data_IF_078149750037
#
_entry.id   IF_078149750037
#
_cell.length_a   1.000
_cell.length_b   1.000
_cell.length_c   1.000
_cell.angle_alpha   90.00
_cell.angle_beta   90.00
_cell.angle_gamma   90.00
#
_symmetry.space_group_name_H-M   'P 1'
#
loop_
_entity.id
_entity.type
_entity.pdbx_description
1 polymer ?
#
# COMPACT_ATOMS: atom_id res chain seq x y z
N UNK A 1 -7.46 39.57 -64.15
CA UNK A 1 -7.18 38.27 -64.52
C UNK A 1 -6.85 37.42 -62.92
N UNK A 2 -8.39 37.15 -62.09
CA UNK A 2 -8.48 36.76 -60.88
C UNK A 2 -7.74 36.97 -59.81
N UNK A 3 -7.22 37.79 -59.12
CA UNK A 3 -7.14 38.81 -57.70
C UNK A 3 -8.03 37.70 -56.68
N UNK A 4 -9.29 37.40 -56.64
CA UNK A 4 -10.07 36.79 -56.08
C UNK A 4 -9.91 34.84 -55.64
N UNK A 5 -9.33 34.46 -56.20
CA UNK A 5 -8.93 32.74 -55.77
C UNK A 5 -8.21 32.87 -54.50
N UNK A 6 -7.49 34.18 -54.58
CA UNK A 6 -6.01 34.30 -53.39
C UNK A 6 -7.11 34.94 -51.39
N UNK A 7 -7.37 36.01 -52.38
CA UNK A 7 -8.24 36.46 -51.27
C UNK A 7 -9.11 35.51 -50.38
N UNK A 8 -10.06 34.71 -51.01
CA UNK A 8 -10.45 33.87 -50.56
C UNK A 8 -10.03 32.04 -49.49
N UNK A 9 -9.19 32.31 -50.27
CA UNK A 9 -8.28 31.24 -49.37
C UNK A 9 -7.68 31.96 -48.05
N UNK A 10 -7.10 33.19 -48.45
CA UNK A 10 -6.76 33.86 -46.96
C UNK A 10 -8.24 33.91 -45.86
N UNK A 11 -9.19 34.52 -46.33
CA UNK A 11 -10.24 34.56 -45.97
C UNK A 11 -10.96 33.19 -44.93
N UNK A 12 -10.84 32.22 -45.62
CA UNK A 12 -10.78 30.53 -45.23
C UNK A 12 -9.63 30.23 -43.64
N UNK A 13 -8.54 30.76 -43.77
CA UNK A 13 -7.47 30.32 -43.25
C UNK A 13 -7.69 31.09 -41.73
N UNK A 14 -8.25 32.42 -42.10
CA UNK A 14 -8.59 33.33 -41.18
C UNK A 14 -9.74 33.11 -40.06
N UNK A 15 -10.93 32.14 -40.82
CA UNK A 15 -11.76 31.53 -40.08
C UNK A 15 -11.49 30.53 -39.57
N UNK A 16 -10.43 29.36 -40.07
CA UNK A 16 -10.06 28.36 -39.02
C UNK A 16 -9.63 28.68 -38.04
N UNK A 17 -8.41 29.52 -38.08
CA UNK A 17 -7.48 29.93 -36.70
C UNK A 17 -8.31 30.73 -35.84
N UNK A 18 -9.68 31.73 -36.29
CA UNK A 18 -10.62 32.42 -35.60
C UNK A 18 -11.00 31.23 -34.38
N UNK A 19 -11.45 29.99 -35.72
CA UNK A 19 -12.34 28.91 -34.58
C UNK A 19 -11.44 28.45 -33.62
N UNK A 20 -9.65 28.28 -34.22
CA UNK A 20 -8.93 27.71 -33.29
C UNK A 20 -8.94 28.26 -31.86
N UNK A 21 -8.47 29.58 -32.08
CA UNK A 21 -8.48 30.44 -30.93
C UNK A 21 -9.73 30.60 -30.13
N UNK A 22 -10.79 30.62 -30.57
CA UNK A 22 -11.76 30.21 -29.65
C UNK A 22 -12.39 29.59 -29.05
N UNK A 23 -11.85 27.89 -29.83
CA UNK A 23 -11.95 26.92 -29.23
C UNK A 23 -11.02 26.98 -27.71
N UNK A 24 -9.78 27.47 -28.17
CA UNK A 24 -8.63 27.20 -26.68
C UNK A 24 -9.56 28.69 -25.79
N UNK A 25 -9.87 29.35 -25.67
CA UNK A 25 -10.36 30.69 -24.93
C UNK A 25 -11.57 29.91 -24.73
N UNK A 26 -12.23 28.79 -25.25
CA UNK A 26 -13.52 28.26 -24.39
C UNK A 26 -12.86 27.59 -22.99
N UNK A 27 -12.29 26.78 -23.89
CA UNK A 27 -11.01 25.62 -22.82
C UNK A 27 -10.59 26.37 -21.52
N UNK A 28 -10.09 27.31 -21.87
CA UNK A 28 -9.56 28.06 -20.64
C UNK A 28 -10.76 28.96 -19.91
N UNK A 29 -11.45 29.45 -20.33
CA UNK A 29 -12.64 30.14 -19.93
C UNK A 29 -13.82 28.56 -18.99
N UNK A 30 -14.02 27.73 -19.37
CA UNK A 30 -14.18 26.20 -19.33
C UNK A 30 -13.82 26.21 -17.58
N UNK A 31 -12.51 26.44 -17.15
CA UNK A 31 -11.20 26.12 -16.23
C UNK A 31 -11.31 27.31 -15.41
N UNK A 32 -11.70 28.04 -15.52
CA UNK A 32 -11.56 29.52 -14.52
C UNK A 32 -10.12 29.73 -14.44
N UNK A 33 -9.29 29.57 -15.43
CA UNK A 33 -7.84 29.88 -15.74
C UNK A 33 -7.85 31.70 -16.31
N UNK A 34 -8.38 32.68 -15.82
CA UNK A 34 -8.57 33.91 -16.33
C UNK A 34 -7.12 34.33 -16.54
N UNK A 35 -6.08 34.23 -16.01
CA UNK A 35 -4.92 34.85 -17.12
C UNK A 35 -4.41 33.97 -17.93
N UNK A 36 -4.82 32.88 -18.65
CA UNK A 36 -4.50 32.23 -19.69
C UNK A 36 -5.30 32.59 -20.34
N UNK A 37 -6.65 33.23 -20.48
CA UNK A 37 -7.99 33.30 -21.06
C UNK A 37 -7.63 34.76 -21.80
N UNK A 38 -7.44 35.70 -20.53
CA UNK A 38 -6.65 37.16 -20.84
C UNK A 38 -5.21 37.11 -21.76
N UNK A 39 -4.32 36.33 -21.43
CA UNK A 39 -3.39 35.82 -22.82
C UNK A 39 -3.89 36.01 -23.94
N UNK A 40 -4.85 34.90 -24.15
CA UNK A 40 -4.92 34.40 -25.03
C UNK A 40 -6.19 35.12 -25.97
N UNK A 41 -6.85 36.22 -25.34
CA UNK A 41 -7.79 36.69 -25.92
C UNK A 41 -6.84 38.33 -26.12
N UNK A 42 -5.86 38.49 -25.90
CA UNK A 42 -4.98 39.80 -26.11
C UNK A 42 -4.21 39.36 -27.28
N UNK A 43 -3.45 37.93 -27.32
CA UNK A 43 -2.80 37.88 -28.51
C UNK A 43 -3.96 37.66 -29.75
N UNK A 44 -5.17 36.81 -29.72
CA UNK A 44 -5.92 36.65 -30.71
C UNK A 44 -6.76 38.26 -31.21
N UNK A 45 -6.80 39.75 -30.25
CA UNK A 45 -6.56 40.44 -30.90
C UNK A 45 -5.53 41.10 -31.47
N UNK A 46 -4.60 40.89 -30.89
CA UNK A 46 -3.18 41.37 -31.89
C UNK A 46 -3.03 40.97 -33.21
N UNK A 47 -3.33 39.27 -33.40
CA UNK A 47 -3.48 38.49 -34.49
C UNK A 47 -4.32 39.51 -35.82
N UNK A 48 -5.82 39.67 -34.93
CA UNK A 48 -6.60 40.13 -35.59
C UNK A 48 -6.25 41.33 -36.36
N UNK A 49 -5.83 42.03 -35.90
CA UNK A 49 -5.53 43.50 -35.65
C UNK A 49 -4.41 43.25 -37.54
N UNK A 50 -3.54 42.51 -37.75
CA UNK A 50 -2.46 42.30 -38.29
C UNK A 50 -3.03 41.46 -39.48
N UNK A 51 -3.79 40.47 -39.47
CA UNK A 51 -4.90 39.87 -40.34
C UNK A 51 -5.59 41.15 -41.14
N UNK A 52 -6.23 42.18 -40.37
CA UNK A 52 -6.75 43.10 -41.06
C UNK A 52 -6.36 44.08 -41.31
N UNK A 53 -4.73 44.78 -41.30
CA UNK A 53 -3.91 45.14 -42.23
C UNK A 53 -3.26 44.67 -43.38
N UNK A 54 -2.93 43.47 -43.18
CA UNK A 54 -2.57 42.80 -44.38
C UNK A 54 -3.98 42.32 -45.37
N UNK A 55 -4.59 42.44 -44.95
CA UNK A 55 -5.82 42.18 -45.82
C UNK A 55 -5.86 43.39 -46.88
N UNK A 56 -6.50 44.97 -45.82
CA UNK A 56 -6.37 46.23 -46.33
C UNK A 56 -5.13 46.76 -47.16
N UNK A 57 -4.08 46.35 -47.22
CA UNK A 57 -2.61 46.12 -47.89
C UNK A 57 -2.98 45.82 -49.14
N UNK A 58 -3.65 44.46 -49.12
CA UNK A 58 -3.69 43.51 -50.57
C UNK A 58 -3.34 44.37 -51.99
N UNK A 59 -3.81 45.42 -51.99
CA UNK A 59 -4.35 46.17 -53.15
C UNK A 59 -3.04 46.20 -54.21
N UNK A 60 -1.81 46.14 -53.49
CA UNK A 60 -0.56 46.94 -54.43
C UNK A 60 0.34 45.49 -54.61
N UNK A 61 1.36 45.88 -55.67
CA UNK A 61 2.24 45.09 -56.37
C UNK A 61 3.31 44.52 -55.14
N UNK A 62 3.72 44.87 -54.01
CA UNK A 62 4.31 44.44 -52.65
C UNK A 62 3.59 43.72 -51.83
N UNK A 63 3.07 42.73 -52.63
CA UNK A 63 1.75 41.67 -51.81
C UNK A 63 2.72 40.49 -51.65
N UNK A 64 3.92 40.17 -52.23
CA UNK A 64 4.73 38.83 -51.99
C UNK A 64 5.56 38.97 -50.35
N UNK A 65 5.75 40.50 -50.20
CA UNK A 65 6.61 41.16 -49.04
C UNK A 65 5.79 40.54 -47.73
N UNK A 66 4.09 40.49 -47.88
CA UNK A 66 3.43 40.25 -47.11
C UNK A 66 2.52 39.05 -46.48
N UNK A 67 2.95 38.33 -47.62
CA UNK A 67 2.36 36.84 -47.24
C UNK A 67 3.24 35.56 -46.68
N UNK A 68 4.72 36.39 -46.61
CA UNK A 68 5.14 35.41 -45.66
C UNK A 68 5.60 35.62 -44.58
N UNK A 69 5.36 37.02 -43.69
CA UNK A 69 4.85 37.14 -42.51
C UNK A 69 3.16 36.90 -41.95
N UNK A 70 2.47 36.44 -42.72
CA UNK A 70 1.37 36.14 -42.17
C UNK A 70 1.51 34.80 -42.34
N UNK A 71 2.09 34.11 -42.84
CA UNK A 71 1.88 32.58 -42.81
C UNK A 71 2.43 32.34 -41.99
N UNK A 72 4.34 32.91 -41.34
CA UNK A 72 4.44 32.74 -39.79
C UNK A 72 3.89 33.16 -39.10
N UNK A 73 2.78 34.08 -38.60
CA UNK A 73 1.75 34.54 -37.59
C UNK A 73 1.01 33.28 -37.82
N UNK A 74 0.21 32.77 -38.35
CA UNK A 74 -0.58 31.77 -38.81
C UNK A 74 -0.01 30.50 -38.08
N UNK A 75 1.17 30.17 -38.40
CA UNK A 75 1.92 28.40 -38.00
C UNK A 75 2.19 28.89 -36.54
N UNK A 76 2.44 30.13 -35.80
CA UNK A 76 3.21 30.43 -34.68
C UNK A 76 2.10 29.66 -33.18
N UNK A 77 0.74 30.42 -33.53
CA UNK A 77 -0.36 29.49 -32.92
C UNK A 77 -0.75 28.23 -32.96
N UNK A 78 -1.06 27.93 -33.96
CA UNK A 78 -0.87 26.50 -34.16
C UNK A 78 -0.12 25.64 -33.62
N UNK A 79 1.13 25.92 -33.81
CA UNK A 79 2.27 25.02 -33.11
C UNK A 79 2.32 25.34 -31.58
N UNK A 80 2.13 26.39 -31.04
CA UNK A 80 2.26 26.96 -30.06
C UNK A 80 1.05 26.54 -28.66
N UNK A 81 -0.26 26.27 -29.14
CA UNK A 81 -1.54 26.37 -28.36
C UNK A 81 -1.71 24.61 -27.93
N UNK A 82 -1.02 23.93 -28.86
CA UNK A 82 -1.20 22.43 -28.46
C UNK A 82 -0.37 22.15 -27.03
N UNK A 83 0.46 23.13 -26.88
CA UNK A 83 2.06 22.81 -26.31
C UNK A 83 1.56 22.99 -24.72
N UNK A 84 0.68 24.27 -24.55
CA UNK A 84 0.11 24.89 -23.49
C UNK A 84 -1.27 23.54 -22.64
N UNK A 85 -1.55 21.89 -23.36
CA UNK A 85 -2.32 21.52 -22.47
C UNK A 85 -1.40 20.26 -21.83
N UNK A 86 -1.60 20.30 -20.68
CA UNK A 86 -1.07 19.38 -19.47
C UNK A 86 -2.36 18.45 -19.10
N UNK A 87 -2.24 17.18 -19.09
CA UNK A 87 -2.81 16.10 -18.61
C UNK A 87 -2.70 15.78 -17.85
N UNK A 88 -3.29 15.99 -16.32
CA UNK A 88 -2.99 15.48 -15.56
C UNK A 88 -4.19 13.76 -15.03
N UNK A 89 -3.31 12.63 -14.68
CA UNK A 89 -4.01 11.70 -14.45
C UNK A 89 -5.01 12.02 -13.21
N UNK A 90 -5.67 10.98 -12.77
CA UNK A 90 -7.02 11.26 -11.73
C UNK A 90 -6.08 10.98 -10.18
N UNK A 91 -5.31 10.09 -10.56
CA UNK A 91 -4.08 9.65 -9.51
C UNK A 91 -3.24 10.75 -9.05
N UNK A 92 -2.63 11.19 -9.67
CA UNK A 92 -1.96 12.49 -9.70
C UNK A 92 -2.24 13.72 -9.38
N UNK A 93 -1.08 14.43 -8.99
CA UNK A 93 -1.43 15.93 -8.78
C UNK A 93 -0.28 16.67 -9.21
N UNK A 94 -0.58 18.18 -10.07
CA UNK A 94 0.53 18.96 -10.73
C UNK A 94 0.79 19.60 -9.83
N UNK A 95 2.39 19.82 -9.45
CA UNK A 95 2.85 21.45 -8.63
C UNK A 95 3.14 21.84 -9.66
N UNK A 96 2.17 23.41 -9.61
CA UNK A 96 2.49 24.40 -11.11
C UNK A 96 3.78 25.30 -10.49
N UNK A 97 5.15 25.34 -10.77
CA UNK A 97 6.04 26.41 -11.00
C UNK A 97 5.60 27.18 -12.04
N UNK A 98 5.98 28.60 -11.16
CA UNK A 98 5.78 30.04 -12.31
C UNK A 98 6.79 30.35 -12.23
N UNK A 99 7.84 30.46 -13.32
CA UNK A 99 9.22 31.68 -13.55
C UNK A 99 9.78 31.25 -11.48
N UNK A 100 9.80 29.73 -11.16
CA UNK A 100 10.57 29.58 -10.35
C UNK A 100 10.19 29.61 -8.76
N UNK A 101 8.10 30.50 -8.93
CA UNK A 101 7.75 30.74 -7.66
C UNK A 101 6.69 29.66 -7.93
N UNK A 102 6.62 29.12 -6.65
CA UNK A 102 5.16 27.99 -6.24
C UNK A 102 3.62 28.97 -6.80
N UNK A 103 2.94 28.71 -8.19
CA UNK A 103 1.72 28.81 -8.42
C UNK A 103 0.33 28.35 -7.68
N UNK A 104 1.12 27.43 -7.68
CA UNK A 104 -0.56 26.40 -6.65
C UNK A 104 -0.10 24.87 -7.62
N UNK A 105 -1.47 24.18 -6.97
CA UNK A 105 -1.67 22.95 -7.58
C UNK A 105 -3.24 22.69 -8.51
N UNK A 106 -2.26 21.65 -9.83
CA UNK A 106 -3.59 21.79 -10.77
C UNK A 106 -4.08 20.27 -10.43
N UNK A 107 -5.66 20.55 -10.86
CA UNK A 107 -6.30 19.35 -10.61
C UNK A 107 -6.29 18.42 -11.72
N UNK A 108 -6.57 16.94 -11.31
CA UNK A 108 -6.99 15.93 -12.32
C UNK A 108 -7.26 16.66 -13.45
N UNK A 109 -7.28 15.88 -14.84
CA UNK A 109 -7.77 16.46 -16.14
C UNK A 109 -7.27 17.10 -16.79
N UNK A 110 -7.88 17.96 -18.18
CA UNK A 110 -7.05 19.03 -19.02
C UNK A 110 -6.75 19.88 -18.09
N UNK A 111 -5.46 20.47 -18.31
CA UNK A 111 -5.29 21.82 -17.47
C UNK A 111 -4.66 22.60 -18.61
N UNK A 112 -4.30 24.15 -18.53
CA UNK A 112 -4.09 24.92 -19.43
C UNK A 112 -2.77 25.92 -18.80
N UNK A 113 -2.07 25.54 -18.98
CA UNK A 113 -0.46 26.18 -18.56
C UNK A 113 0.22 26.79 -19.88
N UNK A 114 0.85 27.75 -18.98
CA UNK A 114 1.66 28.82 -19.78
C UNK A 114 3.03 28.12 -20.90
N UNK A 115 2.87 28.44 -21.96
CA UNK A 115 4.58 28.05 -22.65
C UNK A 115 5.42 28.41 -22.48
N UNK A 116 6.67 28.23 -23.53
CA UNK A 116 7.79 28.78 -22.98
C UNK A 116 8.76 28.35 -21.92
N UNK A 117 7.94 27.42 -21.02
CA UNK A 117 8.94 26.85 -20.02
C UNK A 117 9.10 27.97 -19.10
N UNK A 118 8.15 28.71 -18.80
CA UNK A 118 7.85 29.98 -18.15
C UNK A 118 7.06 28.89 -16.88
N UNK A 119 6.08 28.26 -17.20
CA UNK A 119 5.09 27.35 -16.13
C UNK A 119 5.88 25.83 -16.36
N UNK A 120 6.25 25.27 -15.16
CA UNK A 120 6.75 23.88 -14.89
C UNK A 120 5.83 22.91 -14.01
N UNK A 121 5.66 21.99 -14.72
CA UNK A 121 4.80 20.68 -14.00
C UNK A 121 5.46 19.80 -13.16
N UNK A 122 5.48 19.83 -12.18
CA UNK A 122 6.23 17.88 -11.67
C UNK A 122 4.41 17.07 -10.83
N UNK A 123 4.48 16.12 -12.21
CA UNK A 123 3.60 15.62 -12.12
C UNK A 123 3.89 14.61 -10.67
N UNK A 124 3.18 14.32 -9.45
CA UNK A 124 2.91 13.58 -8.33
C UNK A 124 1.86 12.32 -7.82
N UNK A 125 2.55 11.30 -8.07
CA UNK A 125 1.40 9.98 -7.86
C UNK A 125 1.05 10.22 -6.29
N UNK A 126 -0.35 10.56 -5.95
CA UNK A 126 -0.88 9.78 -4.69
C UNK A 126 -1.23 8.76 -4.28
N UNK A 127 -1.12 7.82 -5.01
CA UNK A 127 -0.84 6.20 -4.71
C UNK A 127 -0.05 6.10 -3.67
N UNK A 128 -0.49 4.72 -2.71
CA UNK A 128 0.48 4.09 -2.23
C UNK A 128 1.85 3.65 -3.00
N UNK A 129 2.79 4.11 -2.47
CA UNK A 129 3.84 4.21 -3.56
C UNK A 129 4.73 2.84 -1.69
N UNK A 130 5.85 1.67 -2.30
CA UNK A 130 6.39 0.85 -1.27
C UNK A 130 8.00 0.91 -1.95
N UNK A 131 8.65 0.67 -0.45
CA UNK A 131 9.83 1.13 -0.80
C UNK A 131 10.51 -0.05 0.19
N UNK A 132 11.39 -1.06 -0.79
CA UNK A 132 12.19 -1.91 0.04
C UNK A 132 13.67 -0.94 1.00
N UNK A 133 13.50 -1.28 2.32
CA UNK A 133 14.53 -0.75 3.48
C UNK A 133 15.34 -2.08 2.89
N UNK A 134 16.77 -1.17 2.60
CA UNK A 134 18.12 -2.52 2.65
C UNK A 134 18.41 -3.12 4.11
N UNK A 135 18.78 -4.29 3.86
CA UNK A 135 19.63 -5.12 5.14
C UNK A 135 20.30 -4.21 5.94
N UNK A 136 20.32 -4.62 6.83
CA UNK A 136 20.56 -4.14 8.25
C UNK A 136 21.71 -4.70 9.24
N UNK A 137 23.04 -4.54 9.57
CA UNK A 137 23.47 -5.33 10.92
C UNK A 137 23.24 -4.37 11.89
N UNK A 138 22.73 -4.82 13.45
CA UNK A 138 22.02 -4.14 14.16
C UNK A 138 22.36 -5.44 15.58
N UNK A 139 23.06 -4.45 16.11
CA UNK A 139 23.22 -5.42 17.71
C UNK A 139 21.76 -5.17 18.58
N UNK A 140 20.82 -5.99 18.89
CA UNK A 140 20.05 -5.93 19.79
C UNK A 140 20.16 -5.29 21.15
N UNK A 141 19.28 -4.81 22.21
CA UNK A 141 19.32 -5.17 23.49
C UNK A 141 20.25 -6.17 24.34
N UNK A 142 19.93 -7.31 23.48
CA UNK A 142 20.87 -8.68 24.59
C UNK A 142 21.67 -8.99 23.86
N UNK A 143 22.82 -7.95 22.86
CA UNK A 143 23.80 -8.28 22.57
C UNK A 143 24.19 -9.86 21.53
N UNK A 144 22.93 -9.44 20.62
CA UNK A 144 22.93 -10.37 19.79
C UNK A 144 22.63 -9.69 18.42
N UNK A 145 23.67 -10.09 17.92
CA UNK A 145 23.69 -9.57 16.39
C UNK A 145 23.06 -10.05 15.16
N UNK A 146 22.14 -9.34 14.70
CA UNK A 146 21.35 -9.43 13.48
C UNK A 146 21.10 -9.21 12.76
N UNK A 147 20.69 -9.14 11.22
CA UNK A 147 20.47 -8.14 9.62
C UNK A 147 18.97 -8.46 9.84
N UNK A 148 18.32 -7.21 9.01
CA UNK A 148 17.23 -6.96 9.63
C UNK A 148 16.88 -6.07 8.00
N UNK A 149 15.77 -6.49 7.47
CA UNK A 149 15.66 -5.33 6.20
C UNK A 149 13.45 -5.37 6.83
N UNK A 150 12.93 -4.18 5.72
CA UNK A 150 11.87 -4.20 6.06
C UNK A 150 11.16 -3.15 5.02
N UNK A 151 9.78 -3.42 4.97
CA UNK A 151 9.15 -2.73 3.64
C UNK A 151 8.50 -1.51 4.69
N UNK A 152 8.23 -0.52 3.91
CA UNK A 152 7.51 0.89 4.03
C UNK A 152 6.40 1.21 2.86
N UNK A 153 5.19 1.25 3.03
CA UNK A 153 4.34 1.98 2.63
C UNK A 153 3.91 3.42 2.79
N UNK A 154 3.97 4.20 1.90
CA UNK A 154 3.76 5.71 1.99
C UNK A 154 3.04 6.05 0.76
N UNK A 155 2.10 7.48 1.23
CA UNK A 155 1.35 7.73 -0.30
C UNK A 155 1.85 9.41 0.09
N UNK A 156 2.09 9.74 -1.14
CA UNK A 156 2.30 11.45 -1.00
C UNK A 156 0.29 12.23 -0.92
N UNK A 157 1.19 12.85 1.14
CA UNK A 157 -0.37 13.13 0.92
C UNK A 157 -0.60 15.53 0.65
N UNK A 158 0.95 15.60 1.01
CA UNK A 158 0.53 17.21 0.33
C UNK A 158 1.92 17.17 -1.07
N UNK A 159 1.54 16.91 -2.10
CA UNK A 159 2.36 17.01 -3.42
C UNK A 159 3.36 18.57 -3.18
N UNK A 160 2.86 19.72 -2.72
CA UNK A 160 3.76 21.16 -2.77
C UNK A 160 4.98 20.79 -1.59
N UNK A 161 4.64 20.00 -0.40
CA UNK A 161 5.21 20.24 0.07
C UNK A 161 6.76 18.54 -0.26
N UNK A 162 6.14 18.01 -0.06
CA UNK A 162 6.72 16.58 -1.20
C UNK A 162 7.82 17.18 -2.06
N UNK A 163 7.55 18.39 -3.04
CA UNK A 163 8.56 18.87 -4.10
C UNK A 163 9.14 19.76 -3.92
N UNK A 164 8.90 20.35 -2.43
CA UNK A 164 9.40 22.03 -2.24
C UNK A 164 10.65 21.65 -0.70
N UNK A 165 10.37 20.59 -0.15
CA UNK A 165 10.98 20.56 0.87
C UNK A 165 12.16 19.44 0.89
N UNK A 166 11.55 18.66 0.12
CA UNK A 166 12.80 17.60 -0.28
C UNK A 166 13.15 17.20 -1.07
N UNK A 167 14.34 17.48 -1.78
CA UNK A 167 14.97 16.68 -3.56
C UNK A 167 13.94 15.90 -3.89
N UNK A 168 14.45 14.29 -2.84
CA UNK A 168 13.75 13.20 -3.67
C UNK A 168 13.36 12.33 -2.24
N UNK A 169 11.87 12.19 -1.86
CA UNK A 169 11.58 12.03 -0.99
C UNK A 169 11.08 10.62 -0.45
N UNK A 170 11.45 10.19 -1.77
CA UNK A 170 11.32 8.44 -2.04
C UNK A 170 12.65 8.01 -1.09
N UNK A 171 13.79 8.63 -1.76
CA UNK A 171 15.22 7.79 -0.90
C UNK A 171 15.52 8.88 0.33
N UNK A 172 15.27 9.95 0.68
CA UNK A 172 15.60 10.36 2.34
C UNK A 172 14.92 9.53 3.07
N UNK A 173 12.86 9.21 2.80
CA UNK A 173 12.21 8.25 3.58
C UNK A 173 13.08 7.15 3.85
N UNK A 174 14.08 6.47 3.01
CA UNK A 174 14.58 5.37 2.52
C UNK A 174 15.49 5.16 3.54
N UNK A 175 16.43 6.45 4.14
CA UNK A 175 17.63 6.65 4.30
C UNK A 175 16.93 6.76 6.33
N UNK A 176 15.89 7.95 6.53
CA UNK A 176 15.34 8.34 7.35
C UNK A 176 14.79 6.78 8.19
N UNK A 177 14.40 5.89 7.23
CA UNK A 177 13.72 4.05 8.03
C UNK A 177 14.85 3.55 8.24
N UNK A 178 15.64 3.69 7.58
CA UNK A 178 16.78 3.07 8.10
C UNK A 178 17.62 3.27 9.30
N UNK A 179 17.37 4.77 9.69
CA UNK A 179 18.07 4.95 10.78
C UNK A 179 16.55 4.87 12.16
N UNK A 180 15.26 5.05 11.55
CA UNK A 180 14.62 5.14 12.86
C UNK A 180 14.46 3.17 12.95
N UNK A 181 14.78 1.85 12.00
CA UNK A 181 14.89 0.85 12.54
C UNK A 181 16.02 0.31 12.98
N UNK A 182 17.38 1.28 12.76
CA UNK A 182 18.25 0.37 13.70
C UNK A 182 18.10 1.39 15.22
N UNK A 183 17.66 2.55 15.26
CA UNK A 183 17.58 2.83 16.49
C UNK A 183 16.46 2.38 17.73
N UNK A 184 15.22 1.56 16.63
CA UNK A 184 14.44 0.90 17.72
C UNK A 184 14.48 -0.75 18.09
N UNK A 185 15.11 -1.40 16.79
CA UNK A 185 15.49 -2.50 17.05
C UNK A 185 16.64 -2.67 17.80
N UNK A 186 17.68 -1.92 18.19
CA UNK A 186 18.78 -1.93 18.97
C UNK A 186 18.33 -1.57 20.30
N UNK A 187 16.81 -0.49 20.72
CA UNK A 187 16.71 -0.87 22.09
C UNK A 187 15.67 -2.21 22.75
N UNK A 188 15.47 -2.64 21.54
CA UNK A 188 14.24 -3.71 22.42
C UNK A 188 15.21 -5.05 21.89
N UNK A 189 14.16 -5.78 22.47
CA UNK A 189 14.97 -7.79 22.72
C UNK A 189 14.89 -8.44 21.68
N UNK A 190 15.32 -9.41 21.33
CA UNK A 190 15.43 -10.34 19.89
C UNK A 190 14.25 -10.86 19.90
N UNK A 191 13.56 -11.61 21.11
CA UNK A 191 12.47 -12.24 21.60
C UNK A 191 11.49 -11.15 21.28
N UNK A 192 11.38 -9.61 21.47
CA UNK A 192 10.09 -8.75 21.10
C UNK A 192 10.13 -8.62 19.89
N UNK A 193 10.87 -9.02 18.94
CA UNK A 193 10.95 -8.62 17.91
C UNK A 193 10.22 -9.97 16.89
N UNK A 194 10.69 -11.28 17.29
CA UNK A 194 10.03 -12.13 17.13
C UNK A 194 8.54 -12.28 17.64
N UNK A 195 8.25 -12.28 18.78
CA UNK A 195 6.58 -12.42 18.83
C UNK A 195 5.75 -10.96 19.30
N UNK A 196 6.25 -10.19 19.10
CA UNK A 196 5.51 -8.89 19.42
C UNK A 196 5.73 -7.93 18.25
N UNK A 197 6.11 -8.48 16.73
CA UNK A 197 5.84 -7.72 15.43
C UNK A 197 4.81 -6.73 15.31
N UNK A 198 3.44 -6.74 15.59
CA UNK A 198 2.57 -6.32 15.40
C UNK A 198 2.64 -4.87 16.28
N UNK A 199 3.14 -4.73 17.47
CA UNK A 199 3.61 -3.35 18.20
C UNK A 199 4.79 -2.86 17.94
N UNK A 200 5.72 -3.38 17.17
CA UNK A 200 6.83 -2.88 16.38
C UNK A 200 6.76 -2.23 15.00
N UNK A 201 5.89 -2.76 14.23
CA UNK A 201 5.32 -2.56 13.31
C UNK A 201 4.66 -0.78 13.60
N UNK A 202 3.66 -0.82 14.54
CA UNK A 202 2.80 -0.18 14.70
C UNK A 202 3.96 1.08 15.29
N UNK A 203 4.93 1.14 16.34
CA UNK A 203 5.91 2.26 16.89
C UNK A 203 6.47 2.59 15.81
N UNK A 204 7.37 1.57 14.50
CA UNK A 204 8.07 2.23 13.76
C UNK A 204 6.90 3.06 12.80
N UNK A 205 5.66 2.86 12.32
CA UNK A 205 4.69 3.84 11.60
C UNK A 205 4.82 4.77 12.25
N UNK A 206 4.29 5.02 13.58
CA UNK A 206 4.29 6.38 13.87
C UNK A 206 5.27 7.52 14.08
N UNK A 207 6.71 6.61 14.27
CA UNK A 207 7.82 7.70 14.65
C UNK A 207 8.49 7.86 12.63
N UNK A 208 8.20 6.65 12.00
CA UNK A 208 8.27 7.35 10.53
C UNK A 208 7.26 8.59 9.89
N UNK A 209 6.18 8.24 10.40
CA UNK A 209 5.14 9.44 9.88
C UNK A 209 5.36 10.62 10.16
N UNK A 210 5.78 10.83 11.92
CA UNK A 210 5.87 12.09 12.52
C UNK A 210 7.09 12.96 11.98
N UNK A 211 8.09 12.06 11.30
CA UNK A 211 9.25 12.59 10.98
C UNK A 211 9.26 12.61 9.36
N UNK A 212 8.53 12.58 8.56
CA UNK A 212 7.80 12.61 7.70
C UNK A 212 6.82 13.38 7.20
N UNK A 213 6.06 13.63 7.90
CA UNK A 213 4.98 14.72 7.96
C UNK A 213 5.94 16.10 7.33
N UNK A 214 6.41 16.37 7.74
CA UNK A 214 7.35 18.22 7.15
C UNK A 214 7.60 17.81 5.51
N UNK A 215 7.68 16.93 5.26
CA UNK A 215 8.35 16.51 3.83
C UNK A 215 6.69 16.26 2.88
N UNK A 216 5.06 16.23 3.52
CA UNK A 216 4.33 16.10 2.70
C UNK A 216 3.78 14.32 2.65
N UNK A 217 4.63 13.57 3.48
CA UNK A 217 4.62 11.99 3.08
C UNK A 217 3.58 11.67 4.27
N UNK A 218 2.88 11.03 4.08
CA UNK A 218 1.85 10.03 5.14
C UNK A 218 2.13 8.94 5.14
N UNK A 219 2.78 7.72 6.13
CA UNK A 219 3.19 6.34 6.51
C UNK A 219 2.29 5.89 6.51
N UNK A 220 1.53 5.03 5.85
CA UNK A 220 0.50 4.09 5.89
C UNK A 220 0.24 2.81 6.99
N UNK A 221 2.01 2.23 6.45
CA UNK A 221 2.30 0.71 7.20
C UNK A 221 3.95 0.40 7.30
N UNK A 222 4.55 0.11 8.47
CA UNK A 222 5.96 -0.76 8.17
C UNK A 222 5.98 -1.73 8.61
N UNK A 223 6.12 -2.66 7.69
CA UNK A 223 6.83 -4.04 8.33
C UNK A 223 7.67 -4.72 7.90
N UNK A 224 8.03 -5.61 9.10
CA UNK A 224 9.42 -6.04 8.79
C UNK A 224 9.36 -7.27 8.47
N UNK A 225 10.10 -7.27 7.30
CA UNK A 225 10.49 -8.55 6.37
C UNK A 225 10.85 -9.88 6.75
N UNK A 226 12.25 -9.22 7.41
CA UNK A 226 12.83 -10.74 7.75
C UNK A 226 14.05 -10.10 9.25
N UNK A 227 14.64 -11.22 9.94
CA UNK A 227 15.57 -11.11 10.76
C UNK A 227 16.26 -12.27 10.46
N UNK A 228 17.27 -12.57 10.24
CA UNK A 228 18.61 -13.23 10.22
C UNK A 228 19.11 -13.07 11.18
N UNK A 229 19.21 -14.51 11.49
CA UNK A 229 20.22 -14.77 12.91
C UNK A 229 21.43 -15.25 12.17
N UNK A 230 22.99 -15.27 13.09
CA UNK A 230 23.98 -16.25 12.51
C UNK A 230 23.79 -17.54 13.19
N UNK A 231 24.38 -18.26 12.25
CA UNK A 231 23.74 -20.01 11.84
C UNK A 231 24.45 -20.09 13.38
N UNK A 232 25.34 -19.84 14.25
CA UNK A 232 25.85 -20.23 15.40
C UNK A 232 24.41 -20.27 16.58
N UNK A 233 23.92 -18.97 16.93
CA UNK A 233 23.03 -19.17 17.57
C UNK A 233 21.49 -19.25 17.05
N UNK A 234 21.28 -19.49 15.87
CA UNK A 234 20.18 -19.82 15.20
C UNK A 234 20.11 -21.35 15.50
N UNK A 235 21.21 -22.20 15.69
CA UNK A 235 21.02 -23.44 15.89
C UNK A 235 21.29 -23.33 18.04
N UNK A 236 21.28 -22.88 18.69
CA UNK A 236 21.74 -22.78 20.22
C UNK A 236 20.04 -22.59 20.29
N UNK A 237 19.36 -21.58 19.69
CA UNK A 237 18.60 -21.05 20.36
C UNK A 237 17.30 -22.44 19.63
N UNK A 238 17.29 -23.12 18.85
CA UNK A 238 16.46 -24.16 17.84
C UNK A 238 16.58 -25.36 18.75
N UNK A 239 17.94 -25.36 19.81
CA UNK A 239 18.09 -26.76 21.00
C UNK A 239 17.90 -26.48 21.95
N UNK A 240 17.56 -25.24 22.54
CA UNK A 240 16.65 -24.48 23.46
C UNK A 240 15.46 -24.83 23.67
N UNK A 241 14.67 -24.53 22.58
CA UNK A 241 13.49 -24.27 22.16
C UNK A 241 12.69 -25.42 21.96
N UNK A 242 13.78 -26.63 21.54
CA UNK A 242 13.46 -28.25 21.31
C UNK A 242 13.38 -28.58 22.69
N UNK A 243 14.44 -28.43 23.89
CA UNK A 243 14.46 -28.57 25.40
C UNK A 243 13.40 -28.05 25.91
N UNK A 244 12.96 -26.93 25.64
CA UNK A 244 11.61 -26.40 26.29
C UNK A 244 10.44 -27.23 25.83
N UNK A 245 10.57 -27.13 25.01
CA UNK A 245 9.21 -28.27 24.29
C UNK A 245 9.21 -29.67 24.79
N UNK A 246 10.32 -29.99 24.93
CA UNK A 246 10.12 -31.63 25.40
C UNK A 246 9.74 -31.39 26.81
N UNK A 247 10.30 -30.45 27.86
CA UNK A 247 9.78 -29.93 29.10
C UNK A 247 8.43 -29.95 28.93
N UNK A 248 8.04 -29.13 28.51
CA UNK A 248 6.81 -28.53 28.81
C UNK A 248 5.42 -29.82 28.35
N UNK A 249 6.12 -30.40 26.86
CA UNK A 249 5.34 -31.61 27.28
C UNK A 249 5.26 -32.60 28.14
N UNK A 250 6.55 -32.89 28.66
CA UNK A 250 6.23 -33.74 30.10
C UNK A 250 6.05 -33.47 31.08
N UNK A 251 5.65 -32.54 30.95
CA UNK A 251 4.93 -31.84 32.36
C UNK A 251 3.43 -31.58 31.73
N UNK A 252 2.98 -31.16 30.60
CA UNK A 252 1.19 -31.17 30.19
C UNK A 252 0.87 -32.68 30.31
N UNK A 253 1.78 -33.82 29.51
CA UNK A 253 1.64 -35.33 29.87
C UNK A 253 1.37 -36.00 31.16
N UNK A 254 2.02 -35.45 32.21
CA UNK A 254 2.18 -35.73 33.64
C UNK A 254 1.19 -35.35 34.26
N UNK A 255 0.69 -33.85 34.00
CA UNK A 255 -0.58 -33.21 34.48
C UNK A 255 -1.71 -34.02 34.06
N UNK A 256 -1.87 -34.24 33.00
CA UNK A 256 -2.77 -34.86 32.32
C UNK A 256 -3.05 -36.42 32.69
N UNK A 257 -2.42 -37.40 32.66
CA UNK A 257 -2.41 -38.60 33.38
C UNK A 257 -2.63 -38.56 35.05
N UNK A 258 -1.90 -37.41 35.45
CA UNK A 258 -2.60 -37.23 37.14
C UNK A 258 -4.25 -37.08 36.75
N UNK A 259 -4.64 -36.37 36.18
CA UNK A 259 -6.13 -35.62 36.14
C UNK A 259 -6.94 -36.97 35.64
N UNK A 260 -6.65 -37.83 34.84
CA UNK A 260 -7.09 -38.63 34.40
C UNK A 260 -7.06 -39.90 35.36
N UNK A 261 -5.99 -40.26 36.16
CA UNK A 261 -6.32 -40.99 37.28
C UNK A 261 -6.91 -40.39 38.90
N UNK A 262 -7.05 -39.11 38.40
CA UNK A 262 -7.95 -38.55 39.84
C UNK A 262 -9.23 -38.87 39.35
N UNK A 263 -9.64 -38.37 37.91
CA UNK A 263 -11.21 -38.93 37.12
C UNK A 263 -11.51 -40.26 37.53
N UNK A 264 -10.69 -41.07 37.18
CA UNK A 264 -11.46 -42.95 37.56
C UNK A 264 -11.40 -43.21 39.05
N UNK A 265 -10.71 -42.53 39.95
CA UNK A 265 -10.70 -42.59 41.32
C UNK A 265 -11.87 -42.29 41.60
N UNK A 266 -12.19 -40.65 41.24
CA UNK A 266 -13.56 -40.48 41.74
C UNK A 266 -14.99 -41.18 41.06
N UNK A 267 -14.58 -41.95 40.10
CA UNK A 267 -15.47 -42.73 39.00
C UNK A 267 -16.07 -43.92 39.70
N UNK A 268 -15.02 -44.57 40.63
CA UNK A 268 -14.80 -45.59 41.02
C UNK A 268 -15.42 -45.38 42.43
N UNK A 269 -15.20 -44.35 43.27
CA UNK A 269 -15.53 -44.23 44.52
C UNK A 269 -16.77 -44.51 44.07
N UNK A 270 -17.38 -43.51 42.91
CA UNK A 270 -19.16 -43.21 43.05
C UNK A 270 -19.79 -44.42 42.62
N UNK A 271 -18.69 -45.51 41.79
CA UNK A 271 -19.33 -46.39 41.61
C UNK A 271 -19.59 -47.43 42.57
N UNK A 272 -18.60 -47.57 44.17
CA UNK A 272 -18.83 -48.40 44.69
C UNK A 272 -19.98 -47.98 45.93
N UNK A 273 -20.36 -46.68 45.76
CA UNK A 273 -21.46 -46.23 46.71
C UNK A 273 -22.87 -47.00 45.95
N UNK A 274 -23.13 -46.91 45.38
CA UNK A 274 -24.45 -48.17 44.55
C UNK A 274 -24.26 -49.62 43.50
N UNK A 275 -24.08 -50.79 44.09
CA UNK A 275 -23.81 -51.95 43.22
C UNK A 275 -24.24 -52.29 42.06
N UNK A 276 -25.54 -51.70 42.06
CA UNK A 276 -25.79 -51.34 40.68
C UNK A 276 -25.48 -50.63 39.29
N UNK A 277 -24.45 -49.91 40.01
CA UNK A 277 -24.02 -49.06 38.56
C UNK A 277 -22.80 -50.20 38.61
N UNK A 278 -22.14 -50.64 39.12
CA UNK A 278 -20.96 -51.63 38.57
C UNK A 278 -21.69 -52.51 37.91
N UNK A 279 -22.91 -53.26 37.67
CA UNK A 279 -23.39 -53.70 36.99
C UNK A 279 -23.40 -53.60 35.82
N UNK A 280 -24.40 -51.96 35.69
CA UNK A 280 -24.60 -51.65 34.66
C UNK A 280 -23.60 -51.27 33.61
N UNK A 281 -22.26 -50.83 34.11
CA UNK A 281 -21.13 -50.32 33.82
C UNK A 281 -20.64 -52.32 32.84
N UNK A 282 -20.60 -53.14 34.07
CA UNK A 282 -20.26 -54.73 33.28
C UNK A 282 -21.47 -54.64 31.52
N UNK A 283 -22.72 -54.77 32.14
CA UNK A 283 -23.29 -54.57 30.92
C UNK A 283 -23.06 -53.67 29.14
N UNK A 284 -22.59 -52.41 29.90
CA UNK A 284 -22.04 -51.56 29.43
C UNK A 284 -20.84 -52.13 27.94
N UNK A 285 -20.44 -52.82 28.92
CA UNK A 285 -19.01 -53.03 28.02
C UNK A 285 -18.73 -54.22 27.30
N UNK A 286 -20.01 -55.15 27.41
CA UNK A 286 -20.31 -56.05 26.75
C UNK A 286 -20.34 -56.16 25.29
N UNK A 287 -20.91 -54.69 24.49
CA UNK A 287 -20.86 -54.49 23.50
C UNK A 287 -19.65 -54.01 22.89
N UNK A 288 -18.80 -53.55 23.35
CA UNK A 288 -16.92 -53.17 23.12
C UNK A 288 -16.35 -54.55 22.93
N UNK A 289 -16.44 -55.25 23.98
CA UNK A 289 -16.47 -56.85 24.03
C UNK A 289 -17.18 -57.76 22.59
N UNK A 290 -18.35 -57.24 22.40
CA UNK A 290 -18.79 -57.95 21.44
C UNK A 290 -18.71 -57.31 19.68
N UNK A 291 -17.73 -56.19 19.86
CA UNK A 291 -17.19 -55.73 18.72
C UNK A 291 -15.91 -55.83 18.02
N UNK A 292 -14.57 -56.38 18.91
CA UNK A 292 -13.78 -56.95 18.68
C UNK A 292 -13.98 -58.06 18.24
N UNK A 293 -13.67 -58.13 17.15
CA UNK A 293 -13.85 -59.79 16.56
C UNK A 293 -12.97 -61.10 17.24
N UNK A 294 -12.79 -61.65 18.01
CA UNK A 294 -12.53 -62.48 18.53
C UNK A 294 -13.75 -63.30 19.25
N UNK A 295 -13.37 -64.30 18.42
CA UNK A 295 -14.92 -65.97 18.63
C UNK A 295 -15.09 -66.66 19.81
N UNK A 296 -14.28 -65.94 20.84
CA UNK A 296 -14.14 -66.82 22.68
C UNK A 296 -14.96 -65.68 23.67
N UNK A 297 -16.25 -65.67 23.56
CA UNK A 297 -17.06 -65.16 24.79
C UNK A 297 -16.58 -65.53 25.90
N UNK A 298 -15.84 -65.53 26.51
CA UNK A 298 -15.14 -66.18 28.21
C UNK A 298 -16.93 -65.09 28.74
N UNK A 299 -17.75 -65.83 29.81
CA UNK A 299 -17.91 -65.24 30.57
C UNK A 299 -17.65 -65.65 31.77
N UNK A 300 -17.28 -64.19 32.64
CA UNK A 300 -16.69 -64.83 34.23
C UNK A 300 -18.22 -64.70 35.24
N UNK A 301 -18.61 -65.75 35.10
CA UNK A 301 -20.09 -65.52 35.77
C UNK A 301 -19.48 -65.11 37.27
N UNK A 302 -20.20 -63.90 37.95
CA UNK A 302 -20.02 -63.60 39.53
C UNK A 302 -19.82 -64.76 40.40
N UNK A 303 -19.00 -64.39 41.23
CA UNK A 303 -18.71 -66.01 42.22
C UNK A 303 -20.19 -66.06 43.05
N UNK A 304 -21.20 -64.75 43.25
CA UNK A 304 -22.14 -64.46 43.95
C UNK A 304 -23.57 -65.32 43.19
N UNK A 305 -22.92 -65.23 42.01
CA UNK A 305 -24.52 -66.06 41.61
C UNK A 305 -24.39 -67.71 42.01
N UNK A 306 -22.85 -68.17 41.51
CA UNK A 306 -22.81 -69.44 42.08
C UNK A 306 -22.52 -70.10 43.49
N UNK A 307 -22.52 -69.08 44.16
CA UNK A 307 -23.06 -68.90 45.76
C UNK A 307 -24.83 -69.02 46.26
N UNK A 308 -25.28 -68.44 45.19
CA UNK A 308 -26.95 -68.73 45.29
C UNK A 308 -27.31 -69.51 44.61
N UNK A 309 -26.59 -70.34 43.66
CA UNK A 309 -27.00 -71.64 42.90
C UNK A 309 -26.60 -72.95 44.16
N UNK A 310 -25.71 -72.66 45.04
CA UNK A 310 -25.02 -74.01 45.63
C UNK A 310 -26.26 -73.69 46.89
N UNK A 311 -26.83 -72.25 47.46
CA UNK A 311 -27.48 -72.45 48.16
C UNK A 311 -28.96 -73.10 48.04
N UNK A 312 -29.34 -73.46 46.71
CA UNK A 312 -30.33 -74.24 46.26
C UNK A 312 -30.63 -75.40 46.65
N UNK A 313 -29.22 -76.13 46.67
CA UNK A 313 -29.27 -77.55 46.75
C UNK A 313 -28.99 -78.27 47.81
N UNK A 314 -29.23 -77.67 48.89
CA UNK A 314 -28.77 -77.73 50.48
C UNK A 314 -30.36 -78.10 51.13
N UNK A 315 -31.20 -78.35 50.40
CA UNK A 315 -32.13 -78.41 51.12
C UNK A 315 -33.35 -79.53 50.52
#
# INVERSE_FOLDING_TARGET
MNSYPVVTIFAIIFLIEAVWWIVWMAIALSRKIYANFYFMLVSFLIWGVIDIVVLRGWSSIESLLYIAPSIVLTIIPLILLPGMVSIIAEYQRGVLFRFGRLSGLLQPGLNVIFPFGIDRVWKVDLRTLTIDVAKQEIITKDNVPIMVDAVVYFNVSDPILATTKVVNYTQSTTLLAQTILRSILGQHELDEMLTKRAELNEKLRELLDKDTDPWGIKVTAVEIKSIELPDTMKRAMAKQAEAERERRAKIISADGEYQAAQKLLEAAQLISKEPAALQLRYLQTLPEIAAEKNSTILFPLPIELLKAFSNINNK
#
